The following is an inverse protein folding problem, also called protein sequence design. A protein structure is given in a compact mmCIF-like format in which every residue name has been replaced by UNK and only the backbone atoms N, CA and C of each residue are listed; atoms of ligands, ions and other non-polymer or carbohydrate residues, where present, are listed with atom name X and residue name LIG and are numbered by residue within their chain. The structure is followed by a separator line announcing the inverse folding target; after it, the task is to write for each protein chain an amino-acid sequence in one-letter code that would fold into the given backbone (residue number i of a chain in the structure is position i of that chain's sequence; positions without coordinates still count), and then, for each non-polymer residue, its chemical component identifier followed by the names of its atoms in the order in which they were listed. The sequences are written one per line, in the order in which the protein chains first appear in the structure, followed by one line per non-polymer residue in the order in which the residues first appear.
data_IF_945251574787
#
_entry.id   IF_945251574787
#
_cell.length_a   1.000
_cell.length_b   1.000
_cell.length_c   1.000
_cell.angle_alpha   90.00
_cell.angle_beta   90.00
_cell.angle_gamma   90.00
#
_symmetry.space_group_name_H-M   'P 1'
#
loop_
_entity.id
_entity.type
_entity.pdbx_description
1 polymer ?
#
# COMPACT_ATOMS: atom_id res chain seq x y z
N UNK A 1 -41.83 -64.36 -39.45
CA UNK A 1 -41.39 -63.62 -37.94
C UNK A 1 -41.55 -62.49 -38.05
N UNK A 2 -42.30 -61.47 -37.44
CA UNK A 2 -42.35 -59.91 -37.08
C UNK A 2 -41.56 -59.25 -36.54
N UNK A 3 -40.56 -58.69 -36.79
CA UNK A 3 -39.86 -57.84 -36.29
C UNK A 3 -40.50 -56.77 -35.61
N UNK A 4 -40.35 -56.66 -34.31
CA UNK A 4 -40.90 -55.80 -33.37
C UNK A 4 -40.09 -54.51 -33.28
N UNK A 5 -40.62 -53.40 -33.76
CA UNK A 5 -40.12 -51.86 -33.71
C UNK A 5 -39.74 -51.83 -32.20
N UNK A 6 -38.51 -51.61 -32.09
CA UNK A 6 -37.94 -51.12 -30.71
C UNK A 6 -38.46 -49.32 -30.78
N UNK A 7 -39.62 -49.24 -29.55
CA UNK A 7 -39.22 -47.42 -29.62
C UNK A 7 -38.10 -47.07 -28.94
N UNK A 8 -37.95 -46.02 -29.64
CA UNK A 8 -37.05 -45.34 -29.28
C UNK A 8 -37.56 -43.77 -28.61
N UNK A 9 -37.78 -43.41 -27.48
CA UNK A 9 -38.36 -42.78 -26.65
C UNK A 9 -37.23 -41.29 -26.96
N UNK A 10 -37.94 -40.19 -27.96
CA UNK A 10 -37.41 -39.24 -28.59
C UNK A 10 -38.23 -38.39 -27.35
N UNK A 11 -37.07 -38.06 -26.21
CA UNK A 11 -37.21 -36.60 -25.27
C UNK A 11 -37.39 -35.46 -25.81
N UNK A 12 -38.32 -35.02 -26.79
CA UNK A 12 -38.17 -33.85 -27.47
C UNK A 12 -38.89 -33.09 -26.35
N UNK A 13 -38.66 -31.76 -24.84
CA UNK A 13 -38.26 -30.28 -25.53
C UNK A 13 -38.45 -30.14 -24.29
N UNK A 14 -37.55 -28.68 -24.38
CA UNK A 14 -37.00 -28.11 -23.38
C UNK A 14 -35.22 -27.43 -23.66
N UNK A 15 -36.14 -26.53 -24.73
CA UNK A 15 -35.03 -25.16 -25.02
C UNK A 15 -35.26 -24.25 -23.83
N UNK A 16 -33.38 -24.07 -23.41
CA UNK A 16 -33.75 -23.19 -22.30
C UNK A 16 -33.30 -22.18 -23.52
N UNK A 17 -34.57 -21.03 -23.88
CA UNK A 17 -34.13 -19.59 -24.51
C UNK A 17 -32.54 -18.69 -24.05
N UNK A 18 -32.32 -18.21 -25.73
CA UNK A 18 -30.93 -17.50 -25.14
C UNK A 18 -30.38 -17.01 -23.75
N UNK A 19 -29.42 -17.48 -23.28
CA UNK A 19 -28.10 -16.62 -23.26
C UNK A 19 -26.78 -17.24 -23.14
N UNK A 20 -26.19 -17.15 -23.95
CA UNK A 20 -24.83 -17.15 -24.01
C UNK A 20 -24.51 -16.98 -22.38
N UNK A 21 -24.25 -17.72 -21.01
CA UNK A 21 -23.24 -17.54 -20.32
C UNK A 21 -22.22 -17.69 -21.00
N UNK A 22 -21.64 -16.68 -21.35
CA UNK A 22 -20.08 -16.24 -20.89
C UNK A 22 -19.63 -16.02 -20.14
N UNK A 23 -19.78 -16.62 -18.93
CA UNK A 23 -19.11 -16.60 -17.73
C UNK A 23 -18.00 -16.24 -17.70
N UNK A 24 -17.84 -14.89 -17.43
CA UNK A 24 -16.56 -14.46 -17.37
C UNK A 24 -14.99 -15.40 -16.92
N UNK A 25 -14.46 -16.06 -17.73
CA UNK A 25 -13.81 -17.46 -16.98
C UNK A 25 -12.32 -16.46 -16.79
N UNK A 26 -12.26 -15.09 -17.20
CA UNK A 26 -11.06 -14.38 -16.37
C UNK A 26 -11.32 -14.32 -14.80
N UNK A 27 -12.87 -14.51 -14.34
CA UNK A 27 -12.86 -15.01 -12.82
C UNK A 27 -12.03 -15.83 -12.25
N UNK A 28 -11.00 -15.57 -11.36
CA UNK A 28 -10.55 -16.74 -10.63
C UNK A 28 -9.14 -17.49 -10.74
N UNK A 29 -8.17 -17.05 -11.73
CA UNK A 29 -6.56 -16.98 -11.50
C UNK A 29 -6.33 -16.63 -10.02
N UNK A 30 -5.77 -16.91 -9.23
CA UNK A 30 -5.37 -16.20 -8.05
C UNK A 30 -4.22 -15.53 -8.53
N UNK A 31 -4.40 -14.42 -7.86
CA UNK A 31 -3.15 -13.70 -7.86
C UNK A 31 -2.05 -14.33 -7.75
N UNK A 32 -1.49 -13.84 -8.22
CA UNK A 32 0.56 -14.88 -8.37
C UNK A 32 1.02 -13.70 -7.36
N UNK A 33 1.50 -13.70 -6.75
CA UNK A 33 2.89 -13.36 -5.81
C UNK A 33 4.41 -13.43 -6.19
N UNK A 34 4.60 -12.32 -6.56
CA UNK A 34 6.32 -12.55 -7.51
C UNK A 34 6.95 -12.70 -6.58
N UNK A 35 7.76 -13.36 -7.08
CA UNK A 35 9.14 -14.49 -6.28
C UNK A 35 9.97 -13.56 -5.38
N UNK A 36 10.54 -12.12 -5.56
CA UNK A 36 10.91 -11.16 -5.13
C UNK A 36 10.14 -10.57 -3.85
N UNK A 37 8.57 -10.83 -3.95
CA UNK A 37 7.91 -10.37 -2.70
C UNK A 37 7.73 -11.46 -2.06
N UNK A 38 7.75 -12.76 -2.60
CA UNK A 38 7.65 -13.97 -1.51
C UNK A 38 8.64 -14.56 -0.89
N UNK A 39 9.87 -13.81 -1.74
CA UNK A 39 11.38 -14.51 -0.57
C UNK A 39 11.37 -13.42 0.12
N UNK A 40 11.03 -12.48 0.49
CA UNK A 40 10.88 -10.80 1.69
C UNK A 40 9.99 -11.26 2.64
N UNK A 41 10.11 -11.92 3.78
CA UNK A 41 8.61 -11.75 4.74
C UNK A 41 8.44 -10.85 5.14
N UNK A 42 8.93 -9.29 5.25
CA UNK A 42 7.54 -7.65 5.36
C UNK A 42 7.01 -7.64 4.02
N UNK A 43 7.65 -8.02 3.14
CA UNK A 43 6.49 -7.59 2.00
C UNK A 43 5.64 -8.58 1.41
N UNK A 44 6.03 -9.84 2.04
CA UNK A 44 4.85 -10.94 1.93
C UNK A 44 3.95 -10.53 2.43
N UNK A 45 4.46 -10.76 4.09
CA UNK A 45 2.91 -10.21 4.95
C UNK A 45 2.05 -8.88 4.02
N UNK A 46 2.98 -7.96 3.71
CA UNK A 46 2.13 -6.94 3.71
C UNK A 46 1.58 -7.18 2.05
N UNK A 47 1.66 -7.88 1.20
CA UNK A 47 1.20 -8.19 0.02
C UNK A 47 0.27 -8.83 0.66
N UNK A 48 0.27 -9.61 1.35
CA UNK A 48 -1.05 -10.45 1.62
C UNK A 48 -2.38 -9.64 2.58
N UNK A 49 -1.56 -8.68 3.58
CA UNK A 49 -2.56 -7.64 3.91
C UNK A 49 -3.35 -6.86 2.75
N UNK A 50 -2.09 -6.32 1.66
CA UNK A 50 -2.86 -5.49 0.43
C UNK A 50 -3.67 -6.25 -0.34
N UNK A 51 -4.16 -7.44 -0.43
CA UNK A 51 -4.82 -8.12 -1.14
C UNK A 51 -6.25 -8.77 -0.47
N UNK A 52 -5.70 -9.10 0.80
CA UNK A 52 -6.87 -9.51 1.54
C UNK A 52 -7.93 -8.95 1.32
N UNK A 53 -9.36 -9.73 1.00
CA UNK A 53 -10.67 -8.82 0.45
C UNK A 53 -10.69 -8.35 -0.53
N UNK A 54 -9.48 -8.25 -1.34
CA UNK A 54 -9.78 -7.30 -2.67
C UNK A 54 -9.34 -7.98 -3.89
N UNK A 55 -9.98 -7.64 -5.06
CA UNK A 55 -9.94 -8.34 -6.10
C UNK A 55 -8.87 -7.52 -6.70
N UNK A 56 -7.75 -8.02 -7.23
CA UNK A 56 -6.57 -7.10 -8.25
C UNK A 56 -6.64 -8.28 -9.45
N UNK A 57 -6.46 -8.03 -10.70
CA UNK A 57 -5.75 -8.61 -11.94
C UNK A 57 -4.72 -8.77 -11.72
N UNK A 58 -4.02 -9.74 -12.54
CA UNK A 58 -2.29 -9.49 -12.78
C UNK A 58 -1.58 -8.57 -13.30
N UNK A 59 -2.39 -8.21 -14.07
CA UNK A 59 -1.79 -6.60 -14.74
C UNK A 59 -1.55 -5.34 -13.25
N UNK A 60 -2.13 -5.76 -11.75
CA UNK A 60 -1.66 -4.76 -11.22
C UNK A 60 -0.78 -5.55 -10.03
N UNK A 61 -0.52 -6.69 -10.24
CA UNK A 61 0.98 -7.58 -9.78
C UNK A 61 2.26 -6.75 -9.87
N UNK A 62 2.78 -5.79 -10.69
CA UNK A 62 3.94 -5.54 -10.71
C UNK A 62 3.82 -4.33 -9.44
N UNK A 63 2.46 -3.40 -9.64
CA UNK A 63 2.49 -2.36 -8.99
C UNK A 63 2.22 -2.38 -7.76
N UNK A 64 1.55 -3.53 -7.52
CA UNK A 64 1.30 -4.18 -5.96
C UNK A 64 3.14 -4.42 -5.39
N UNK A 65 3.64 -5.19 -5.97
CA UNK A 65 4.55 -5.46 -5.56
C UNK A 65 5.68 -4.17 -5.48
N UNK A 66 5.90 -2.93 -6.02
CA UNK A 66 6.50 -2.06 -5.68
C UNK A 66 5.94 -1.49 -4.30
N UNK A 67 4.34 -1.46 -4.69
CA UNK A 67 3.83 -0.87 -3.27
C UNK A 67 4.34 -1.69 -2.31
N UNK A 68 4.83 -2.91 -2.08
CA UNK A 68 4.86 -3.53 -0.44
C UNK A 68 6.72 -3.10 -0.63
N UNK A 69 7.07 -2.87 -2.05
CA UNK A 69 8.58 -2.45 -1.52
C UNK A 69 9.29 -0.73 -0.87
N UNK A 70 7.96 -0.29 -0.79
CA UNK A 70 7.95 1.06 -0.17
C UNK A 70 7.57 1.22 0.84
N UNK A 71 6.86 0.18 1.70
CA UNK A 71 6.66 -0.46 2.50
C UNK A 71 7.34 -0.82 3.44
N UNK A 72 8.55 -1.28 2.78
CA UNK A 72 9.49 -2.12 3.59
C UNK A 72 10.87 -1.09 3.75
N UNK A 73 10.68 0.02 2.63
CA UNK A 73 11.96 1.10 2.73
C UNK A 73 11.04 1.76 4.03
N UNK A 74 9.66 2.08 4.04
CA UNK A 74 9.36 3.10 5.49
C UNK A 74 9.66 2.38 6.62
N UNK A 75 9.67 1.10 6.75
CA UNK A 75 10.01 0.14 8.22
C UNK A 75 11.23 0.73 8.13
N UNK A 76 12.01 0.09 7.66
CA UNK A 76 13.88 0.30 7.24
C UNK A 76 13.95 1.09 8.15
N UNK A 77 13.62 2.74 7.34
CA UNK A 77 13.73 4.17 7.76
C UNK A 77 13.40 4.19 8.90
N UNK A 78 12.05 4.30 9.36
CA UNK A 78 11.61 3.99 10.96
C UNK A 78 12.31 3.63 11.67
N UNK A 79 12.70 2.35 11.81
CA UNK A 79 13.83 1.14 12.87
C UNK A 79 14.91 2.31 12.52
N UNK A 80 15.88 2.72 11.60
CA UNK A 80 16.85 3.32 11.49
C UNK A 80 16.53 4.79 12.29
N UNK A 81 15.44 5.45 11.79
CA UNK A 81 15.36 6.79 12.85
C UNK A 81 14.96 6.43 14.37
N UNK A 82 14.48 5.42 15.17
CA UNK A 82 14.37 4.79 16.20
C UNK A 82 15.47 4.61 16.55
N UNK A 83 16.23 4.47 16.45
CA UNK A 83 17.97 3.84 16.69
C UNK A 83 18.61 5.60 17.24
N UNK A 84 18.52 6.58 16.67
CA UNK A 84 18.91 7.83 17.01
C UNK A 84 18.19 8.19 18.24
N UNK A 85 17.01 7.82 19.40
CA UNK A 85 16.37 8.79 20.09
C UNK A 85 15.34 9.32 19.22
N UNK A 86 14.60 10.31 20.00
CA UNK A 86 13.07 11.27 19.49
C UNK A 86 14.09 12.01 18.95
N UNK A 87 14.82 12.03 18.19
CA UNK A 87 15.92 13.03 17.72
C UNK A 87 15.63 12.99 16.45
N UNK A 88 15.55 14.14 15.49
CA UNK A 88 15.40 14.24 13.81
C UNK A 88 16.34 15.02 13.14
N UNK A 89 16.91 15.48 14.04
CA UNK A 89 18.25 16.16 13.37
C UNK A 89 19.33 16.00 13.94
N UNK A 90 20.52 16.06 12.93
CA UNK A 90 21.75 16.27 13.82
C UNK A 90 22.57 17.70 13.34
N UNK A 91 23.36 17.78 14.48
CA UNK A 91 24.98 18.86 13.89
C UNK A 91 25.79 19.08 13.32
N UNK A 92 26.03 19.20 12.30
CA UNK A 92 27.03 18.91 11.28
C UNK A 92 28.04 19.59 11.58
N UNK A 93 29.72 19.45 11.27
CA UNK A 93 30.87 19.77 11.67
C UNK A 93 31.37 21.50 11.78
N UNK A 94 30.54 21.90 10.43
CA UNK A 94 29.82 22.91 10.44
C UNK A 94 28.71 24.05 11.35
N UNK A 95 28.52 23.70 12.58
CA UNK A 95 27.79 23.85 13.20
C UNK A 95 25.90 24.08 12.96
N UNK A 96 26.10 23.64 11.47
CA UNK A 96 24.20 23.35 11.21
C UNK A 96 23.64 22.18 11.54
N UNK A 97 22.12 22.78 11.72
CA UNK A 97 21.11 21.52 11.94
C UNK A 97 20.74 21.15 10.68
N UNK A 98 20.90 19.65 10.12
CA UNK A 98 20.58 19.09 9.06
C UNK A 98 19.21 17.75 9.85
N UNK A 99 18.46 17.60 9.31
CA UNK A 99 17.89 16.32 9.39
C UNK A 99 18.47 15.13 8.94
N UNK A 100 18.26 14.33 9.52
CA UNK A 100 18.02 12.72 9.72
C UNK A 100 18.00 12.56 7.62
N UNK A 101 18.91 11.69 7.32
CA UNK A 101 18.46 11.33 5.38
C UNK A 101 17.08 10.74 5.73
N UNK A 102 16.93 9.98 6.45
CA UNK A 102 15.52 8.78 6.72
C UNK A 102 14.26 9.34 6.17
N UNK A 103 14.12 10.85 6.85
CA UNK A 103 13.49 11.67 6.86
C UNK A 103 12.69 11.66 5.79
N UNK A 104 14.10 12.37 4.60
CA UNK A 104 13.94 12.99 2.86
C UNK A 104 13.30 11.56 2.45
N UNK A 105 13.79 10.30 2.94
CA UNK A 105 13.11 8.74 2.33
C UNK A 105 11.80 9.06 2.75
N UNK A 106 11.62 8.72 4.01
CA UNK A 106 10.00 8.57 4.41
C UNK A 106 8.88 9.57 3.33
N UNK A 107 9.07 10.70 3.12
CA UNK A 107 8.88 11.86 2.59
C UNK A 107 8.26 11.57 1.10
N UNK A 108 9.75 10.71 0.50
CA UNK A 108 9.63 10.52 -1.09
C UNK A 108 8.41 8.92 -0.84
N UNK A 109 8.87 8.10 0.44
CA UNK A 109 8.11 6.79 0.02
C UNK A 109 6.39 6.96 0.56
N UNK A 110 6.17 7.85 1.16
CA UNK A 110 4.95 8.22 1.09
C UNK A 110 4.02 8.88 0.28
N UNK A 111 5.10 10.09 -0.70
CA UNK A 111 4.32 10.48 -1.93
C UNK A 111 4.01 9.03 -2.51
N UNK A 112 4.61 8.50 -3.06
CA UNK A 112 4.79 7.00 -3.91
C UNK A 112 3.78 6.34 -3.85
N UNK A 113 3.89 5.66 -2.39
CA UNK A 113 2.51 5.15 -1.63
C UNK A 113 1.17 5.52 -1.81
N UNK A 114 0.99 7.22 -2.05
CA UNK A 114 -0.18 7.55 -2.22
C UNK A 114 -0.31 7.48 -3.72
N UNK A 115 0.73 7.49 -4.70
CA UNK A 115 0.23 7.47 -6.09
C UNK A 115 0.16 6.25 -6.28
N UNK A 116 0.47 5.31 -5.72
CA UNK A 116 0.47 3.97 -6.14
C UNK A 116 -1.13 3.07 -5.65
N UNK A 117 -1.42 3.76 -4.15
CA UNK A 117 -2.94 3.61 -3.91
C UNK A 117 -3.89 3.85 -4.90
N UNK A 118 -3.67 5.25 -5.51
CA UNK A 118 -4.38 6.14 -6.37
C UNK A 118 -4.64 5.03 -7.46
N UNK A 119 -3.38 4.88 -8.16
CA UNK A 119 -3.13 4.15 -9.22
C UNK A 119 -3.99 2.23 -9.52
N UNK A 120 -4.15 2.12 -7.79
CA UNK A 120 -4.55 0.69 -7.77
C UNK A 120 -6.22 0.75 -7.39
N UNK A 121 -6.62 2.28 -6.64
CA UNK A 121 -7.94 1.99 -6.49
C UNK A 121 -7.84 1.73 -5.07
N UNK A 122 -6.89 1.88 -4.40
CA UNK A 122 -6.73 1.58 -3.46
C UNK A 122 -6.99 2.88 -2.10
N UNK A 123 -8.35 3.11 -1.94
CA UNK A 123 -9.34 4.20 -1.24
C UNK A 123 -9.24 3.54 -0.03
N UNK A 124 -8.63 3.06 0.69
CA UNK A 124 -8.53 3.50 2.25
C UNK A 124 -8.13 4.61 2.98
N UNK A 125 -8.84 5.63 2.26
CA UNK A 125 -9.08 6.57 3.06
C UNK A 125 -9.58 5.93 4.30
N UNK A 126 -8.26 5.62 4.96
CA UNK A 126 -7.99 6.21 6.98
C UNK A 126 -7.69 7.51 6.82
N UNK A 127 -8.47 8.19 6.43
CA UNK A 127 -8.44 9.66 7.28
C UNK A 127 -7.96 9.34 8.94
N UNK A 128 -6.95 8.82 9.19
CA UNK A 128 -6.57 8.81 10.82
C UNK A 128 -6.59 10.15 10.43
N UNK A 129 -7.40 10.72 11.06
CA UNK A 129 -7.07 12.15 12.08
C UNK A 129 -6.05 12.25 12.15
N UNK A 130 -4.72 13.55 11.66
CA UNK A 130 -3.67 13.31 11.87
C UNK A 130 -3.98 14.13 13.30
N UNK A 131 -3.45 13.33 14.13
CA UNK A 131 -3.21 13.73 16.04
C UNK A 131 -2.61 14.81 15.63
N UNK A 132 -3.26 15.82 15.03
CA UNK A 132 -2.97 17.72 15.15
C UNK A 132 -2.51 18.14 16.37
N UNK A 133 -3.25 17.21 17.82
CA UNK A 133 -2.65 17.81 18.93
C UNK A 133 -0.96 17.64 19.21
N UNK A 134 -0.28 16.42 18.68
CA UNK A 134 0.96 16.38 18.74
C UNK A 134 1.76 17.21 17.92
N UNK A 135 1.49 17.61 16.62
CA UNK A 135 2.51 18.77 16.20
C UNK A 135 1.99 20.28 16.27
N UNK A 136 0.85 20.15 16.99
CA UNK A 136 0.32 21.87 17.07
C UNK A 136 1.56 21.97 18.52
N UNK A 137 1.63 21.18 19.91
CA UNK A 137 2.60 21.46 20.90
C UNK A 137 3.66 21.85 20.53
N UNK A 138 4.05 20.96 19.41
CA UNK A 138 5.62 21.14 19.07
C UNK A 138 6.00 22.39 17.90
N UNK A 139 5.01 22.63 17.42
CA UNK A 139 5.43 23.51 16.66
C UNK A 139 5.51 25.06 17.60
N UNK A 140 4.59 25.69 18.76
CA UNK A 140 4.79 26.52 19.41
C UNK A 140 5.80 26.64 20.17
N UNK A 141 6.41 25.32 20.74
CA UNK A 141 7.89 25.36 21.62
C UNK A 141 9.32 25.84 20.75
N UNK A 142 8.95 25.53 19.12
CA UNK A 142 10.16 26.27 18.36
C UNK A 142 9.84 27.59 18.27
N UNK A 143 8.58 28.23 17.96
CA UNK A 143 8.61 29.68 17.76
C UNK A 143 9.10 30.80 19.21
N UNK A 144 8.81 30.29 20.37
CA UNK A 144 9.05 30.80 21.47
C UNK A 144 10.84 30.72 21.76
N UNK A 145 10.97 29.37 21.57
CA UNK A 145 13.08 29.66 20.85
C UNK A 145 13.68 30.35 20.23
N UNK A 146 12.59 30.41 19.00
CA UNK A 146 13.59 31.52 18.15
C UNK A 146 12.79 33.06 18.65
N UNK A 147 12.29 33.39 19.29
CA UNK A 147 12.14 34.40 19.93
C UNK A 147 12.72 34.89 20.87
N UNK A 148 12.68 33.56 21.84
CA UNK A 148 14.62 34.06 23.27
C UNK A 148 15.72 34.32 22.01
N UNK A 149 15.78 33.19 20.91
CA UNK A 149 17.36 34.08 20.75
C UNK A 149 17.38 34.87 19.97
N UNK A 150 16.12 35.84 18.92
CA UNK A 150 16.30 37.25 19.22
C UNK A 150 16.64 38.33 19.77
N UNK A 151 15.79 38.11 21.17
CA UNK A 151 15.78 39.12 22.01
C UNK A 151 17.64 39.31 22.66
N UNK A 152 17.91 37.98 22.18
CA UNK A 152 19.19 37.50 23.44
C UNK A 152 20.53 38.69 22.48
N UNK A 153 20.46 38.45 21.18
CA UNK A 153 21.03 38.92 20.04
C UNK A 153 20.95 40.80 20.00
N UNK A 154 20.13 41.15 20.75
CA UNK A 154 19.34 42.37 20.71
C UNK A 154 19.74 43.30 21.86
N UNK A 155 20.69 42.90 22.75
CA UNK A 155 21.14 43.13 24.04
C UNK A 155 22.99 43.33 23.45
#
# INVERSE_FOLDING_TARGET
MEETPVQIRVLTDGRPSGRLFYADWRWRMPLEKPAAVAGDPVKSAKWDELTAGRSFTQADAPTLALLCQWYKIVELAQDELDSFGEQTAYQNDMGDLKSFPQIATLKTASAEIRQLNKQLGITDGHEGVPDVRSVQTKLFSIAERHEARKARAAV
#
